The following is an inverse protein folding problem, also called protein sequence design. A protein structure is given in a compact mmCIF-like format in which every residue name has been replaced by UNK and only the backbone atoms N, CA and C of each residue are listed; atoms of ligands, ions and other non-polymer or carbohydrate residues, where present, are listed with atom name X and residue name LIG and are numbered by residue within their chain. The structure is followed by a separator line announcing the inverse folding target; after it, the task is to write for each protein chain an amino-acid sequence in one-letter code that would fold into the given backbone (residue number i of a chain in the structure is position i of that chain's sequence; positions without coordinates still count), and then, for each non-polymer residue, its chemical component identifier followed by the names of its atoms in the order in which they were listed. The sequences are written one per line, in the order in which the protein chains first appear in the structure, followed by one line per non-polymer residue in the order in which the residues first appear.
data_IF_314018632914
#
_entry.id   IF_314018632914
#
_cell.length_a   1.000
_cell.length_b   1.000
_cell.length_c   1.000
_cell.angle_alpha   90.00
_cell.angle_beta   90.00
_cell.angle_gamma   90.00
#
_symmetry.space_group_name_H-M   'P 1'
#
loop_
_entity.id
_entity.type
_entity.pdbx_description
1 polymer ?
#
# COMPACT_ATOMS: atom_id res chain seq x y z
N UNK A 1 -25.04 -17.17 2.38
CA UNK A 1 -24.21 -16.39 2.96
C UNK A 1 -24.54 -14.78 3.24
N UNK A 2 -24.36 -14.73 4.74
CA UNK A 2 -24.64 -13.59 4.95
C UNK A 2 -23.68 -12.62 4.78
N UNK A 3 -23.84 -11.65 3.96
CA UNK A 3 -22.54 -10.28 3.78
C UNK A 3 -22.54 -10.00 4.69
N UNK A 4 -21.40 -10.17 5.81
CA UNK A 4 -21.27 -9.07 6.87
C UNK A 4 -21.21 -7.80 6.21
N UNK A 5 -21.99 -6.96 6.89
CA UNK A 5 -21.95 -5.68 6.29
C UNK A 5 -20.61 -5.28 7.26
N UNK A 6 -19.73 -5.42 7.65
CA UNK A 6 -18.41 -4.90 7.58
C UNK A 6 -18.81 -3.43 6.91
N UNK A 7 -18.44 -2.15 8.04
CA UNK A 7 -18.72 -0.94 7.88
C UNK A 7 -17.27 -0.76 7.25
N UNK A 8 -17.15 -0.64 5.91
CA UNK A 8 -16.15 0.23 5.61
C UNK A 8 -15.93 1.76 5.46
N UNK A 9 -14.71 2.14 5.85
CA UNK A 9 -14.42 3.63 5.89
C UNK A 9 -12.86 3.54 5.01
N UNK A 10 -13.19 4.73 4.25
CA UNK A 10 -11.71 5.49 3.34
C UNK A 10 -11.77 6.47 3.49
N UNK A 11 -10.61 6.74 4.62
CA UNK A 11 -10.03 8.21 5.02
C UNK A 11 -8.89 8.32 4.99
N UNK A 12 -8.42 9.45 5.48
CA UNK A 12 -6.96 9.52 5.83
C UNK A 12 -6.34 10.99 5.38
N UNK A 13 -5.75 11.41 4.45
CA UNK A 13 -4.35 12.42 3.82
C UNK A 13 -5.62 13.12 2.48
N UNK A 14 -6.15 12.01 1.88
CA UNK A 14 -7.06 12.87 1.07
C UNK A 14 -8.46 12.44 1.30
N UNK A 15 -9.06 13.14 1.07
CA UNK A 15 -10.64 13.04 1.13
C UNK A 15 -11.30 13.54 2.52
N UNK A 16 -11.52 12.31 3.03
CA UNK A 16 -12.33 12.40 4.45
C UNK A 16 -11.52 12.07 5.76
N UNK A 17 -11.16 13.24 6.64
CA UNK A 17 -10.26 13.14 7.39
C UNK A 17 -10.75 11.97 8.58
N UNK A 18 -9.43 11.05 8.93
CA UNK A 18 -9.67 10.00 9.95
C UNK A 18 -10.46 10.15 10.78
N UNK A 19 -9.75 10.86 11.65
CA UNK A 19 -10.54 11.57 13.14
C UNK A 19 -12.39 12.02 12.94
N UNK A 20 -12.67 12.33 11.65
CA UNK A 20 -13.87 12.46 11.91
C UNK A 20 -15.20 11.33 11.63
N UNK A 21 -14.22 10.08 11.10
CA UNK A 21 -15.14 9.17 11.59
C UNK A 21 -14.57 7.81 12.12
N UNK A 22 -13.79 8.28 13.03
CA UNK A 22 -13.20 7.00 14.41
C UNK A 22 -14.25 6.98 15.92
N UNK A 23 -15.25 8.14 15.61
CA UNK A 23 -16.44 7.68 16.58
C UNK A 23 -17.18 6.38 15.97
N UNK A 24 -17.97 6.69 14.41
CA UNK A 24 -18.05 6.04 13.80
C UNK A 24 -17.79 4.24 13.66
N UNK A 25 -16.65 4.15 13.98
CA UNK A 25 -15.73 2.99 13.57
C UNK A 25 -15.94 1.83 14.93
N UNK A 26 -16.24 0.34 14.89
CA UNK A 26 -16.64 -0.59 15.59
C UNK A 26 -14.87 -1.61 15.20
N UNK A 27 -14.79 -2.30 16.46
CA UNK A 27 -13.87 -3.63 16.02
C UNK A 27 -13.86 -3.91 14.74
N UNK A 28 -15.01 -4.59 14.18
CA UNK A 28 -15.60 -4.97 13.18
C UNK A 28 -15.12 -4.20 12.04
N UNK A 29 -15.34 -3.20 12.00
CA UNK A 29 -15.03 -2.37 11.02
C UNK A 29 -13.68 -2.25 10.24
N UNK A 30 -13.61 -1.94 8.77
CA UNK A 30 -12.15 -2.31 7.75
C UNK A 30 -11.61 -0.65 7.49
N UNK A 31 -11.07 -0.07 7.72
CA UNK A 31 -10.49 1.24 7.66
C UNK A 31 -9.46 1.59 6.39
N UNK A 32 -9.56 1.77 5.23
CA UNK A 32 -8.68 2.09 3.92
C UNK A 32 -7.95 3.41 4.15
N UNK A 33 -6.99 3.48 4.38
CA UNK A 33 -6.70 5.00 5.35
C UNK A 33 -5.33 5.45 4.49
N UNK A 34 -5.42 6.23 3.51
CA UNK A 34 -4.01 6.99 2.98
C UNK A 34 -3.45 7.81 4.41
N UNK A 35 -2.01 7.80 3.99
CA UNK A 35 -1.51 8.09 5.22
C UNK A 35 -0.07 9.21 4.37
N UNK A 36 -0.03 10.64 4.69
CA UNK A 36 1.00 11.39 4.41
C UNK A 36 2.42 10.71 5.59
N UNK A 37 3.81 11.01 4.63
CA UNK A 37 4.87 11.15 5.04
C UNK A 37 4.85 11.82 6.17
N UNK A 38 4.27 13.16 6.36
CA UNK A 38 4.19 14.00 7.85
C UNK A 38 3.62 13.49 9.07
N UNK A 39 2.08 12.24 8.71
CA UNK A 39 1.27 11.84 9.41
C UNK A 39 2.34 11.06 9.97
N UNK A 40 2.93 9.82 9.56
CA UNK A 40 4.30 9.02 10.08
C UNK A 40 5.09 9.38 10.90
N UNK A 41 5.54 10.69 10.67
CA UNK A 41 6.53 11.51 11.84
C UNK A 41 6.30 11.08 13.02
N UNK A 42 4.94 11.60 13.54
CA UNK A 42 4.33 10.89 14.31
C UNK A 42 3.81 10.20 14.87
N UNK A 43 3.67 9.38 14.48
CA UNK A 43 3.27 8.18 14.99
C UNK A 43 3.66 7.36 16.18
N UNK A 44 2.97 6.67 17.17
CA UNK A 44 3.09 6.37 18.14
C UNK A 44 2.81 4.84 18.23
N UNK A 45 1.53 4.52 18.36
CA UNK A 45 0.74 2.79 18.63
C UNK A 45 0.47 2.78 16.71
N UNK A 46 0.20 3.38 16.00
CA UNK A 46 -0.24 3.42 14.58
C UNK A 46 -0.04 1.64 14.08
N UNK A 47 -0.30 0.66 14.00
CA UNK A 47 -0.10 -0.61 13.93
C UNK A 47 -1.04 -1.05 12.48
N UNK A 48 -0.72 -0.81 11.23
CA UNK A 48 -2.08 -1.60 10.08
C UNK A 48 -1.91 -2.86 10.36
N UNK A 49 -3.14 -3.82 9.64
CA UNK A 49 -2.90 -5.31 9.40
C UNK A 49 -2.14 -5.27 8.03
N UNK A 50 -2.47 -4.20 7.23
CA UNK A 50 -1.67 -4.30 6.04
C UNK A 50 -1.26 -2.88 5.69
N UNK A 51 -0.16 -2.91 5.23
CA UNK A 51 0.49 -1.52 4.97
C UNK A 51 1.20 -1.24 3.20
N UNK A 52 0.78 -0.49 2.29
CA UNK A 52 1.25 -0.40 1.15
C UNK A 52 2.48 0.69 0.69
N UNK A 53 3.40 0.92 0.35
CA UNK A 53 4.10 1.93 -0.46
C UNK A 53 4.48 1.28 -2.08
N UNK A 54 3.90 2.37 -2.57
CA UNK A 54 3.44 2.09 -4.14
C UNK A 54 4.76 2.72 -4.99
N UNK A 55 5.36 3.43 -4.46
CA UNK A 55 6.70 4.09 -4.71
C UNK A 55 7.76 5.26 -3.97
N UNK A 56 8.79 5.47 -3.97
CA UNK A 56 9.48 6.42 -3.40
C UNK A 56 9.92 7.04 -4.42
N UNK A 57 9.62 8.48 -4.75
CA UNK A 57 9.98 8.93 -5.54
C UNK A 57 9.91 10.57 -5.18
N UNK A 58 11.52 11.19 -5.39
CA UNK A 58 11.79 12.86 -4.98
C UNK A 58 10.61 13.56 -4.94
N UNK A 59 10.14 13.63 -3.41
CA UNK A 59 8.57 14.76 -3.39
C UNK A 59 9.23 15.82 -1.64
N UNK A 60 8.40 16.49 -1.76
CA UNK A 60 8.68 17.12 -0.04
C UNK A 60 9.83 17.33 -0.01
N UNK A 61 10.99 17.42 -0.10
CA UNK A 61 12.33 17.96 0.15
C UNK A 61 12.38 19.31 0.75
N UNK A 62 11.29 20.45 0.69
CA UNK A 62 11.74 21.28 1.14
C UNK A 62 11.09 20.94 2.75
N UNK A 63 10.70 19.70 3.44
CA UNK A 63 10.10 19.82 4.60
C UNK A 63 11.23 18.85 5.05
N UNK A 64 11.60 17.39 4.04
CA UNK A 64 12.18 16.26 4.82
C UNK A 64 13.78 16.52 4.58
N UNK A 65 14.04 17.58 4.04
CA UNK A 65 15.42 18.01 3.10
C UNK A 65 16.70 16.70 2.26
N UNK A 66 16.60 15.86 2.61
CA UNK A 66 17.14 14.86 1.78
C UNK A 66 16.15 13.24 1.73
N UNK A 67 16.84 12.88 0.63
CA UNK A 67 15.94 11.55 0.39
C UNK A 67 15.93 10.57 1.37
N UNK A 68 17.24 9.95 1.78
CA UNK A 68 17.05 9.54 2.71
C UNK A 68 16.51 9.81 4.05
N UNK A 69 16.09 11.12 4.49
CA UNK A 69 15.20 10.99 5.63
C UNK A 69 13.76 11.23 5.01
N UNK A 70 13.00 11.57 3.68
CA UNK A 70 12.05 11.07 3.49
C UNK A 70 11.45 9.47 3.24
N UNK A 71 12.48 8.52 2.70
CA UNK A 71 12.61 7.51 2.46
C UNK A 71 12.12 6.96 4.07
N UNK A 72 13.48 7.06 5.09
CA UNK A 72 13.06 6.86 6.44
C UNK A 72 12.29 6.98 7.34
N UNK A 73 11.47 8.34 6.73
CA UNK A 73 9.58 8.72 7.47
C UNK A 73 8.84 7.69 6.52
N UNK A 74 8.72 7.32 5.50
CA UNK A 74 8.02 6.58 4.91
C UNK A 74 8.36 5.16 5.29
N UNK A 75 9.06 4.85 5.60
CA UNK A 75 9.22 3.59 6.38
C UNK A 75 8.94 3.41 7.80
N UNK A 76 8.49 4.17 8.52
CA UNK A 76 8.16 4.09 9.77
C UNK A 76 6.28 3.57 9.58
N UNK A 77 5.91 3.50 7.78
CA UNK A 77 4.59 2.77 8.24
C UNK A 77 4.37 1.35 8.63
N UNK A 78 5.63 0.83 8.99
CA UNK A 78 5.61 -0.76 9.41
C UNK A 78 6.38 -0.76 10.78
N UNK A 79 6.80 0.70 11.53
CA UNK A 79 7.22 0.73 12.63
C UNK A 79 6.81 -0.06 13.73
N UNK A 80 5.05 -0.32 13.82
CA UNK A 80 4.55 -1.30 14.81
C UNK A 80 3.83 -2.39 14.73
N UNK A 81 4.38 -2.42 13.09
CA UNK A 81 4.06 -3.97 12.64
C UNK A 81 4.69 -5.26 13.31
N UNK A 82 3.87 -6.66 12.88
CA UNK A 82 4.30 -7.53 13.78
C UNK A 82 4.55 -8.44 12.51
N UNK A 83 5.15 -9.66 12.77
CA UNK A 83 4.92 -10.99 11.78
C UNK A 83 3.73 -11.78 11.20
N UNK A 84 2.96 -11.34 11.77
CA UNK A 84 1.50 -11.88 11.22
C UNK A 84 1.17 -10.30 10.69
N UNK A 85 1.23 -9.45 10.28
CA UNK A 85 1.39 -8.14 10.02
C UNK A 85 1.73 -8.65 8.08
N UNK A 86 1.11 -7.35 6.71
CA UNK A 86 1.51 -7.57 5.90
C UNK A 86 2.24 -5.95 5.30
N UNK A 87 3.03 -6.17 4.79
CA UNK A 87 3.65 -4.92 3.97
C UNK A 87 3.84 -5.18 2.13
N UNK A 88 3.18 -4.54 1.56
CA UNK A 88 3.06 -4.48 0.04
C UNK A 88 3.76 -3.70 -0.60
N UNK A 89 4.41 -4.26 -1.25
CA UNK A 89 6.04 -3.00 -1.60
C UNK A 89 5.94 -3.52 -3.50
N UNK A 90 6.24 -2.20 -3.92
CA UNK A 90 6.37 -2.57 -5.44
C UNK A 90 7.85 -2.81 -5.55
N UNK A 91 7.99 -4.24 -6.38
CA UNK A 91 9.42 -4.71 -6.63
C UNK A 91 9.89 -3.56 -7.58
N UNK A 92 9.47 -2.95 -8.53
CA UNK A 92 10.63 -2.37 -9.43
C UNK A 92 10.94 -0.80 -8.90
N UNK A 93 10.63 -0.84 -7.51
CA UNK A 93 11.66 0.25 -7.16
C UNK A 93 12.48 -0.13 -5.83
N UNK A 94 13.61 0.16 -6.26
CA UNK A 94 14.89 -0.86 -5.60
C UNK A 94 15.11 -0.25 -4.44
N UNK A 95 14.43 0.75 -4.07
CA UNK A 95 14.60 0.87 -2.00
C UNK A 95 13.34 0.03 -2.07
N UNK A 96 11.93 0.23 -2.27
CA UNK A 96 11.18 -0.78 -1.81
C UNK A 96 11.54 -2.19 -1.43
N UNK A 97 12.63 -2.24 -2.74
CA UNK A 97 12.93 -4.04 -2.58
C UNK A 97 13.93 -4.09 -2.14
N UNK A 98 14.86 -3.42 -1.34
CA UNK A 98 15.67 -3.69 -0.27
C UNK A 98 15.21 -3.51 1.16
N UNK A 99 13.77 -1.90 1.19
CA UNK A 99 13.47 -2.69 2.49
C UNK A 99 12.80 -3.76 2.81
N UNK A 100 12.00 -4.39 2.26
CA UNK A 100 11.23 -5.34 2.46
C UNK A 100 12.10 -6.63 2.47
N UNK A 101 13.32 -6.66 2.32
CA UNK A 101 14.30 -7.67 2.66
C UNK A 101 14.44 -7.77 4.47
N UNK A 102 14.49 -6.79 5.08
CA UNK A 102 14.81 -6.15 6.68
C UNK A 102 13.76 -5.64 7.65
N UNK A 103 12.19 -5.97 6.61
CA UNK A 103 11.00 -5.47 7.62
C UNK A 103 10.60 -6.83 8.61
N UNK A 104 9.86 -6.52 9.51
CA UNK A 104 9.44 -7.70 10.37
C UNK A 104 8.21 -8.11 9.90
N UNK A 105 7.11 -7.29 9.12
CA UNK A 105 6.07 -7.80 8.82
C UNK A 105 6.18 -8.99 7.44
N UNK A 106 5.45 -9.49 7.12
CA UNK A 106 5.27 -10.25 5.59
C UNK A 106 5.35 -9.63 4.66
N UNK A 107 6.07 -9.41 3.59
CA UNK A 107 6.46 -8.92 2.69
C UNK A 107 5.58 -9.29 1.47
N UNK A 108 4.73 -8.81 1.04
CA UNK A 108 4.23 -8.94 -0.28
C UNK A 108 4.83 -8.29 -1.62
N UNK A 109 5.35 -8.37 -2.37
CA UNK A 109 5.88 -7.54 -3.74
C UNK A 109 4.60 -7.90 -4.71
N UNK A 110 4.78 -5.91 -5.38
CA UNK A 110 3.36 -6.89 -6.61
C UNK A 110 5.01 -5.74 -7.91
N UNK A 111 4.18 -6.43 -9.08
CA UNK A 111 4.97 -5.87 -10.13
C UNK A 111 3.59 -5.52 -11.36
N UNK A 112 3.83 -4.36 -12.22
CA UNK A 112 2.97 -4.25 -13.16
C UNK A 112 3.86 -5.06 -14.77
N UNK A 113 5.12 -4.92 -14.28
CA UNK A 113 6.04 -4.88 -15.80
C UNK A 113 6.31 -6.35 -15.76
N UNK A 114 6.65 -7.11 -15.06
CA UNK A 114 6.95 -8.58 -15.15
C UNK A 114 6.08 -9.92 -14.05
N UNK A 115 6.45 -10.95 -14.13
CA UNK A 115 5.61 -11.79 -13.59
C UNK A 115 6.72 -12.10 -12.30
N UNK A 116 6.37 -12.47 -11.28
CA UNK A 116 7.01 -12.75 -10.31
C UNK A 116 7.15 -13.84 -9.29
N UNK A 117 8.00 -14.87 -8.84
CA UNK A 117 7.97 -16.36 -8.39
C UNK A 117 7.27 -16.20 -7.31
N UNK A 118 6.94 -14.87 -6.25
CA UNK A 118 5.92 -15.19 -5.17
C UNK A 118 5.53 -13.68 -5.53
N UNK A 119 3.91 -13.54 -5.13
CA UNK A 119 3.71 -12.13 -4.77
C UNK A 119 2.51 -11.73 -5.95
N UNK A 120 2.26 -10.33 -6.04
CA UNK A 120 1.24 -10.02 -7.32
C UNK A 120 1.48 -9.26 -8.71
N UNK A 121 1.13 -9.75 -9.95
CA UNK A 121 1.75 -9.21 -10.75
C UNK A 121 0.33 -9.38 -11.80
N UNK A 122 0.93 -8.97 -13.00
CA UNK A 122 -0.15 -8.49 -14.16
C UNK A 122 0.44 -9.31 -15.48
N UNK A 123 -0.76 -9.93 -15.66
CA UNK A 123 -0.47 -11.06 -16.94
C UNK A 123 -1.44 -10.73 -17.89
N UNK A 124 -0.88 -10.06 -18.71
CA UNK A 124 -1.89 -9.60 -19.62
C UNK A 124 -2.53 -7.98 -19.16
N UNK A 125 -4.08 -8.94 -18.78
CA UNK A 125 -4.87 -7.95 -18.80
C UNK A 125 -5.41 -8.74 -17.01
N UNK A 126 -4.88 -10.04 -16.87
CA UNK A 126 -5.16 -10.32 -15.71
C UNK A 126 -4.28 -10.35 -14.13
N UNK A 127 -4.51 -9.64 -13.34
CA UNK A 127 -4.19 -9.42 -11.77
C UNK A 127 -4.02 -11.06 -11.59
N UNK A 128 -2.93 -11.28 -10.73
CA UNK A 128 -2.85 -12.92 -10.13
C UNK A 128 -1.73 -12.47 -8.93
N UNK A 129 -1.80 -13.58 -7.98
CA UNK A 129 -1.73 -13.57 -6.92
C UNK A 129 -0.69 -15.16 -7.08
N UNK A 130 0.46 -14.90 -6.99
CA UNK A 130 0.96 -15.98 -7.07
C UNK A 130 1.92 -16.44 -5.33
N UNK A 131 1.05 -17.60 -5.06
CA UNK A 131 2.36 -17.70 -4.14
C UNK A 131 3.01 -19.00 -4.33
N UNK A 132 3.82 -19.69 -3.12
CA UNK A 132 4.55 -20.71 -3.31
C UNK A 132 3.69 -22.11 -3.99
N UNK A 133 2.44 -22.02 -4.07
CA UNK A 133 1.63 -23.57 -4.01
C UNK A 133 1.05 -23.10 -4.93
N UNK A 134 0.54 -22.10 -5.60
CA UNK A 134 -0.53 -21.50 -6.21
C UNK A 134 -0.54 -20.25 -6.81
N UNK A 135 -1.17 -20.47 -8.22
CA UNK A 135 -1.45 -19.23 -8.75
C UNK A 135 -3.11 -19.14 -9.20
N UNK A 136 -3.65 -17.90 -8.02
CA UNK A 136 -4.88 -17.62 -8.07
C UNK A 136 -5.23 -16.32 -9.31
N UNK A 137 -5.87 -16.08 -10.09
CA UNK A 137 -6.38 -15.43 -10.66
C UNK A 137 -7.28 -14.63 -9.96
N UNK A 138 -7.15 -13.35 -9.80
CA UNK A 138 -7.74 -11.97 -8.94
C UNK A 138 -8.66 -11.31 -9.61
N UNK A 139 -8.58 -10.22 -10.69
CA UNK A 139 -9.31 -9.89 -11.52
C UNK A 139 -9.39 -9.09 -12.49
N UNK A 140 -9.67 -9.20 -13.91
CA UNK A 140 -9.19 -8.61 -15.00
C UNK A 140 -9.38 -6.86 -15.12
N UNK A 141 -8.19 -6.06 -15.64
CA UNK A 141 -8.21 -4.75 -15.27
C UNK A 141 -9.09 -4.53 -15.89
N UNK A 142 -10.14 -4.64 -16.87
CA UNK A 142 -11.34 -3.96 -17.52
C UNK A 142 -12.41 -4.35 -16.15
N UNK A 143 -12.24 -5.14 -15.75
CA UNK A 143 -13.30 -5.23 -14.72
C UNK A 143 -13.15 -4.03 -13.77
N UNK A 144 -11.79 -3.47 -13.52
CA UNK A 144 -11.65 -2.15 -12.28
C UNK A 144 -12.03 -1.50 -12.99
N UNK A 145 -13.69 -0.93 -11.49
CA UNK A 145 -14.00 0.79 -11.72
C UNK A 145 -13.11 1.66 -11.32
N UNK A 146 -11.90 1.72 -12.14
CA UNK A 146 -10.96 2.50 -12.02
C UNK A 146 -11.73 4.24 -12.53
N UNK A 147 -12.01 4.92 -11.84
CA UNK A 147 -12.40 6.61 -12.59
C UNK A 147 -11.29 7.12 -13.16
N UNK A 148 -11.42 6.47 -14.59
CA UNK A 148 -11.17 7.20 -15.40
C UNK A 148 -9.14 7.24 -15.65
N UNK A 149 -8.81 7.59 -16.90
CA UNK A 149 -7.25 7.52 -16.85
C UNK A 149 -6.52 7.95 -16.64
N UNK A 150 -6.63 8.80 -15.89
CA UNK A 150 -5.95 9.33 -14.92
C UNK A 150 -5.54 8.08 -14.00
N UNK A 151 -6.10 7.07 -13.37
CA UNK A 151 -5.44 6.65 -12.37
C UNK A 151 -4.50 5.14 -12.82
N UNK A 152 -4.38 5.27 -14.56
CA UNK A 152 -3.57 4.41 -14.61
C UNK A 152 -2.48 5.24 -14.65
N UNK A 153 -2.31 7.06 -15.17
CA UNK A 153 -1.48 7.43 -15.59
C UNK A 153 -0.63 7.78 -14.24
N UNK A 154 -1.44 8.19 -13.12
CA UNK A 154 -0.82 8.29 -11.94
C UNK A 154 0.20 7.23 -11.32
N UNK A 155 -0.19 5.72 -11.52
CA UNK A 155 0.64 4.74 -11.89
C UNK A 155 2.20 4.93 -12.47
N UNK A 156 1.91 5.64 -13.79
CA UNK A 156 2.99 5.99 -14.91
C UNK A 156 3.49 7.15 -14.84
N UNK A 157 3.11 8.51 -14.48
CA UNK A 157 3.15 9.74 -14.49
C UNK A 157 4.78 10.08 -13.34
N UNK A 158 4.81 9.30 -12.52
CA UNK A 158 5.99 9.11 -12.61
C UNK A 158 7.30 8.55 -12.92
N UNK A 159 7.13 8.29 -14.00
CA UNK A 159 7.86 7.33 -15.19
C UNK A 159 9.18 7.96 -16.06
N UNK A 160 8.82 9.95 -15.91
CA UNK A 160 9.45 10.57 -16.54
C UNK A 160 10.05 11.49 -15.84
#
# INVERSE_FOLDING_TARGET
MSDAEDSVFVVGNIGTPYTSKALEMKDSSTTVAEISSFQLETIEEFAPKVSAILNITEDHLNRHHTMEEYIRVKELIVKNQTAEDYCILNYEDEVLREFGRHIVPKTVYFSSVRKLDEGIYLDGDLIVLKTADEEIPLVHTGELKLLGPVSYTHLRAHET
#
